data_IF_228777450470
#
_entry.id   IF_228777450470
#
_cell.length_a   1.000
_cell.length_b   1.000
_cell.length_c   1.000
_cell.angle_alpha   90.00
_cell.angle_beta   90.00
_cell.angle_gamma   90.00
#
_symmetry.space_group_name_H-M   'P 1'
#
loop_
_entity.id
_entity.type
_entity.pdbx_description
1 polymer ?
#
# COMPACT_ATOMS: atom_id res chain seq x y z
N UNK A 1 -60.80 -10.13 -1.95
CA UNK A 1 -60.46 -10.53 -0.53
C UNK A 1 -59.30 -9.96 0.01
N UNK A 2 -59.40 -9.17 0.80
CA UNK A 2 -57.95 -8.19 1.02
C UNK A 2 -57.82 -8.86 2.45
N UNK A 3 -56.15 -9.38 2.88
CA UNK A 3 -56.14 -9.37 4.53
C UNK A 3 -55.31 -8.51 4.65
N UNK A 4 -55.71 -7.70 5.88
CA UNK A 4 -55.02 -6.81 7.13
C UNK A 4 -53.85 -7.29 7.64
N UNK A 5 -52.89 -6.51 7.66
CA UNK A 5 -52.23 -7.30 8.95
C UNK A 5 -51.35 -5.87 9.66
N UNK A 6 -51.74 -5.73 11.01
CA UNK A 6 -51.71 -4.71 11.97
C UNK A 6 -50.21 -4.73 12.03
N UNK A 7 -49.71 -3.28 12.39
CA UNK A 7 -49.17 -2.53 13.31
C UNK A 7 -49.27 -2.48 14.58
N UNK A 8 -47.89 -3.45 15.44
CA UNK A 8 -47.99 -3.52 16.80
C UNK A 8 -46.57 -2.96 17.11
N UNK A 9 -46.73 -1.07 16.97
CA UNK A 9 -45.48 -0.28 17.70
C UNK A 9 -45.40 -0.48 19.57
N UNK A 10 -44.02 -1.15 20.02
CA UNK A 10 -43.88 -0.84 21.26
C UNK A 10 -42.67 -0.10 21.54
N UNK A 11 -42.93 0.71 22.44
CA UNK A 11 -42.41 1.99 22.98
C UNK A 11 -42.36 1.16 24.37
N UNK A 12 -40.59 1.48 24.15
CA UNK A 12 -40.09 1.04 25.39
C UNK A 12 -39.48 2.73 26.17
N UNK A 13 -40.22 3.13 27.64
CA UNK A 13 -39.39 4.10 28.01
C UNK A 13 -38.35 4.03 29.11
N UNK A 14 -37.20 4.58 29.02
CA UNK A 14 -36.51 5.05 29.95
C UNK A 14 -36.44 6.16 31.14
N UNK A 15 -36.70 5.88 32.01
CA UNK A 15 -36.68 6.55 33.14
C UNK A 15 -35.48 6.41 33.65
N UNK A 16 -34.95 7.90 33.93
CA UNK A 16 -33.80 8.36 34.41
C UNK A 16 -33.46 8.31 36.39
N UNK A 17 -32.93 7.95 36.69
CA UNK A 17 -32.73 8.20 37.96
C UNK A 17 -31.53 8.52 38.39
N UNK A 18 -30.74 9.69 38.27
CA UNK A 18 -29.87 10.53 39.10
C UNK A 18 -29.79 10.28 40.49
N UNK A 19 -28.51 10.03 40.94
CA UNK A 19 -28.38 10.13 42.69
C UNK A 19 -27.01 10.59 42.54
N UNK A 20 -26.72 11.93 42.95
CA UNK A 20 -25.88 12.37 43.50
C UNK A 20 -25.16 11.77 45.31
N UNK A 21 -24.41 11.96 45.38
CA UNK A 21 -23.38 11.81 46.86
C UNK A 21 -22.60 13.32 46.74
N UNK A 22 -22.81 13.93 47.47
CA UNK A 22 -22.08 14.94 48.65
C UNK A 22 -21.40 14.37 49.77
N UNK A 23 -20.00 14.88 50.16
CA UNK A 23 -19.56 14.26 51.10
C UNK A 23 -17.90 15.12 51.17
N UNK A 24 -18.14 15.66 52.29
CA UNK A 24 -17.57 16.75 52.37
C UNK A 24 -16.59 15.93 53.35
N UNK A 25 -15.33 16.13 53.53
CA UNK A 25 -14.04 15.67 54.47
C UNK A 25 -13.23 16.27 54.34
N UNK A 26 -13.43 17.47 55.57
CA UNK A 26 -11.78 18.08 56.37
C UNK A 26 -11.24 17.47 57.18
N UNK A 27 -9.94 17.12 56.78
CA UNK A 27 -8.92 16.55 57.48
C UNK A 27 -7.72 17.86 57.27
N UNK A 28 -7.73 18.46 58.69
CA UNK A 28 -6.27 19.13 59.21
C UNK A 28 -5.05 18.51 59.33
N UNK A 29 -4.14 18.02 58.74
CA UNK A 29 -3.17 17.70 59.58
C UNK A 29 -1.85 18.17 58.80
N UNK A 30 -1.28 18.95 60.29
CA UNK A 30 0.47 18.64 60.77
C UNK A 30 1.64 18.83 59.86
N UNK A 31 1.98 19.59 59.16
CA UNK A 31 3.36 19.47 58.79
C UNK A 31 4.59 19.00 60.44
N UNK A 32 5.20 17.86 59.43
CA UNK A 32 6.23 17.05 60.03
C UNK A 32 7.83 17.65 58.86
N UNK A 33 8.41 18.32 59.36
CA UNK A 33 9.53 18.13 58.51
C UNK A 33 10.20 16.98 58.15
N UNK A 34 10.08 16.50 57.12
CA UNK A 34 11.09 14.93 56.35
C UNK A 34 12.31 15.19 55.72
N UNK A 35 13.64 15.54 56.62
CA UNK A 35 15.07 15.78 55.98
C UNK A 35 15.26 15.01 55.12
N UNK A 36 14.62 14.93 54.08
CA UNK A 36 15.01 14.08 52.99
C UNK A 36 16.42 14.66 52.31
N UNK A 37 17.41 14.11 52.13
CA UNK A 37 18.36 14.75 51.50
C UNK A 37 18.00 14.91 49.61
N UNK A 38 18.25 15.87 48.85
CA UNK A 38 17.94 15.85 47.33
C UNK A 38 18.29 15.32 46.96
N UNK A 39 17.21 14.67 45.67
CA UNK A 39 17.85 13.29 45.06
C UNK A 39 19.40 13.89 44.24
N UNK A 40 19.90 12.65 44.32
CA UNK A 40 21.56 12.75 43.59
C UNK A 40 21.14 13.08 41.94
N UNK A 41 21.92 14.04 41.18
CA UNK A 41 22.23 14.24 39.71
C UNK A 41 21.67 13.20 39.03
N UNK A 42 21.16 12.48 38.10
CA UNK A 42 21.25 11.12 37.20
C UNK A 42 22.78 10.87 37.31
N UNK A 43 23.13 9.74 37.19
CA UNK A 43 24.64 9.29 37.19
C UNK A 43 24.79 9.31 35.23
N UNK A 44 25.70 9.81 34.74
CA UNK A 44 26.19 9.71 32.92
C UNK A 44 25.55 8.36 32.98
N UNK A 45 24.62 8.33 31.64
CA UNK A 45 23.77 7.48 31.04
C UNK A 45 24.61 6.29 30.63
N UNK A 46 24.60 5.39 31.14
CA UNK A 46 25.37 3.93 30.50
C UNK A 46 24.98 3.92 29.38
N UNK A 47 26.13 3.52 27.98
CA UNK A 47 25.27 3.10 27.12
C UNK A 47 24.16 2.17 26.82
N UNK A 48 22.97 2.46 26.15
CA UNK A 48 22.20 1.14 26.33
C UNK A 48 22.88 0.06 25.50
N UNK A 49 22.59 -1.01 26.10
CA UNK A 49 22.98 -2.28 25.56
C UNK A 49 21.86 -3.04 24.09
N UNK A 50 22.33 -2.48 23.14
CA UNK A 50 22.11 -3.19 21.93
C UNK A 50 20.57 -3.72 21.81
N UNK A 51 19.44 -2.75 21.81
CA UNK A 51 18.62 -2.45 21.13
C UNK A 51 19.05 -1.74 19.36
N UNK A 52 18.40 -2.57 18.36
CA UNK A 52 19.20 -1.73 17.47
C UNK A 52 17.76 -0.45 17.67
N UNK A 53 18.13 0.77 17.37
CA UNK A 53 17.43 1.73 16.82
C UNK A 53 16.56 1.68 16.25
N UNK A 54 15.04 1.68 16.18
CA UNK A 54 13.80 1.90 14.75
C UNK A 54 14.61 2.68 13.96
N UNK A 55 15.13 2.44 12.80
CA UNK A 55 16.02 2.99 11.78
C UNK A 55 17.05 2.51 11.68
N UNK A 56 17.74 1.73 11.96
CA UNK A 56 18.98 1.44 11.36
C UNK A 56 18.48 0.99 9.67
N UNK A 57 18.61 1.96 8.53
CA UNK A 57 18.18 1.39 7.61
C UNK A 57 19.64 0.70 7.26
N UNK A 58 18.68 -0.34 7.11
CA UNK A 58 20.43 -1.72 6.38
C UNK A 58 21.14 -1.29 4.94
N UNK A 59 22.38 -0.98 5.11
CA UNK A 59 23.10 -0.71 3.74
C UNK A 59 22.30 -1.20 3.18
N UNK A 60 22.20 -0.39 1.84
CA UNK A 60 21.90 -0.93 0.69
C UNK A 60 23.26 -1.46 -0.26
N UNK A 61 23.17 -2.93 -0.45
CA UNK A 61 23.88 -3.05 -1.13
C UNK A 61 24.52 -2.92 -2.53
N UNK A 62 25.64 -2.16 -2.86
CA UNK A 62 25.99 -2.33 -4.43
C UNK A 62 25.05 -2.20 -5.30
N UNK A 63 25.13 -1.71 -6.46
CA UNK A 63 24.40 -2.47 -7.47
C UNK A 63 22.82 -2.76 -7.29
N UNK A 64 22.06 -2.47 -6.13
CA UNK A 64 20.82 -3.28 -5.72
C UNK A 64 19.77 -1.81 -6.32
N UNK A 65 18.65 -2.30 -6.92
CA UNK A 65 17.81 -1.30 -7.11
C UNK A 65 16.47 -1.24 -5.78
N UNK A 66 16.17 -0.18 -5.29
CA UNK A 66 15.29 -0.24 -4.49
C UNK A 66 13.76 0.20 -5.06
N UNK A 67 13.13 -0.95 -5.09
CA UNK A 67 11.59 -0.56 -5.01
C UNK A 67 10.82 -0.68 -4.36
N UNK A 68 9.49 0.22 -4.58
CA UNK A 68 8.67 0.40 -3.33
C UNK A 68 7.34 0.24 -4.11
N UNK A 69 6.20 -0.22 -3.30
CA UNK A 69 4.58 0.31 -3.81
C UNK A 69 3.92 0.79 -2.55
N UNK A 70 3.24 1.61 -3.22
CA UNK A 70 2.09 2.50 -2.11
C UNK A 70 1.03 2.71 -3.11
N UNK A 71 -0.48 2.53 -2.38
CA UNK A 71 -1.67 3.10 -3.09
C UNK A 71 -1.49 4.36 -2.32
N UNK A 72 -1.85 5.31 -2.92
CA UNK A 72 -1.94 6.82 -2.49
C UNK A 72 -2.98 7.27 -2.08
N UNK A 73 -4.27 6.38 -2.08
CA UNK A 73 -5.62 7.19 -1.67
C UNK A 73 -6.23 7.74 -2.35
N UNK A 74 -6.74 8.01 -3.20
CA UNK A 74 -7.26 8.19 -4.18
C UNK A 74 -6.73 9.81 -4.69
N UNK A 75 -5.62 9.47 -5.37
CA UNK A 75 -5.24 11.05 -5.91
C UNK A 75 -5.84 11.72 -7.18
N UNK A 76 -7.13 11.50 -6.80
CA UNK A 76 -8.22 12.71 -7.76
C UNK A 76 -7.68 13.93 -7.93
N UNK A 77 -7.75 14.49 -9.19
CA UNK A 77 -7.62 15.90 -9.77
C UNK A 77 -8.78 16.93 -9.04
N UNK A 78 -8.41 18.37 -9.92
CA UNK A 78 -9.29 18.84 -9.84
C UNK A 78 -10.18 19.40 -11.09
N UNK A 79 -10.54 18.11 -11.93
CA UNK A 79 -11.41 17.82 -13.17
C UNK A 79 -12.64 16.98 -12.53
N UNK A 80 -13.91 16.85 -13.62
CA UNK A 80 -14.87 15.65 -12.81
C UNK A 80 -15.16 15.02 -14.13
N UNK A 81 -14.54 14.36 -14.20
CA UNK A 81 -14.29 13.18 -15.32
C UNK A 81 -15.81 12.65 -15.43
N UNK A 82 -16.34 11.97 -14.50
CA UNK A 82 -17.77 11.34 -14.13
C UNK A 82 -18.96 12.17 -14.67
N UNK A 83 -18.83 13.65 -14.43
CA UNK A 83 -20.07 14.47 -14.07
C UNK A 83 -20.42 13.86 -13.04
N UNK A 84 -20.08 13.15 -12.02
CA UNK A 84 -20.71 13.27 -10.67
C UNK A 84 -19.73 13.25 -9.57
N UNK A 85 -19.62 14.42 -9.19
CA UNK A 85 -18.13 14.27 -7.86
C UNK A 85 -18.49 15.64 -6.95
N UNK A 86 -17.46 15.16 -5.91
CA UNK A 86 -17.76 15.72 -4.40
C UNK A 86 -18.38 15.42 -3.64
N UNK A 87 -19.10 15.82 -2.29
CA UNK A 87 -19.77 15.18 -1.67
C UNK A 87 -19.76 13.62 -1.23
N UNK A 88 -20.60 13.22 -1.20
CA UNK A 88 -20.72 11.57 -0.94
C UNK A 88 -20.32 10.82 -2.60
N UNK A 89 -20.07 11.33 -3.34
CA UNK A 89 -19.91 10.81 -4.70
C UNK A 89 -18.68 9.70 -4.55
N UNK A 90 -18.12 9.18 -5.51
CA UNK A 90 -16.81 8.16 -5.04
C UNK A 90 -15.46 8.93 -5.94
N UNK A 91 -16.29 9.37 -6.61
CA UNK A 91 -15.21 10.78 -7.39
C UNK A 91 -14.98 12.50 -6.62
N UNK A 92 -14.07 12.25 -5.39
CA UNK A 92 -13.70 13.52 -5.20
C UNK A 92 -13.58 14.85 -5.85
N UNK A 93 -13.67 15.85 -6.00
CA UNK A 93 -13.72 17.12 -6.11
C UNK A 93 -12.78 17.57 -5.58
N UNK A 94 -11.68 17.72 -5.15
CA UNK A 94 -10.48 18.55 -4.39
C UNK A 94 -10.33 19.98 -4.77
N UNK A 95 -10.56 20.85 -3.91
CA UNK A 95 -9.60 22.49 -4.72
C UNK A 95 -8.56 22.28 -4.87
N UNK A 96 -8.45 23.21 -6.10
CA UNK A 96 -6.65 23.17 -6.24
C UNK A 96 -5.63 23.39 -5.10
N UNK A 97 -5.84 23.67 -3.97
CA UNK A 97 -4.96 24.05 -2.69
C UNK A 97 -5.34 22.64 -2.03
N UNK A 98 -5.92 22.02 -2.06
CA UNK A 98 -6.17 20.46 -1.39
C UNK A 98 -5.20 19.42 -2.45
N UNK A 99 -5.87 19.52 -3.89
CA UNK A 99 -5.07 18.42 -4.82
C UNK A 99 -3.19 19.00 -4.59
N UNK A 100 -2.85 20.02 -4.62
CA UNK A 100 -1.83 20.23 -4.47
C UNK A 100 -0.98 19.87 -2.67
N UNK A 101 -1.67 20.27 -1.92
CA UNK A 101 -1.46 19.65 -0.44
C UNK A 101 -1.22 17.88 -0.36
N UNK A 102 -2.11 17.55 -0.90
CA UNK A 102 -1.75 16.21 -0.88
C UNK A 102 -1.25 15.58 -2.12
N UNK A 103 -0.93 15.78 -3.45
CA UNK A 103 0.66 15.49 -3.76
C UNK A 103 2.00 16.29 -3.24
N UNK A 104 1.86 17.21 -2.33
CA UNK A 104 2.78 17.46 -1.25
C UNK A 104 3.43 17.15 -0.68
N UNK A 105 2.07 16.25 0.37
CA UNK A 105 1.99 15.27 1.79
C UNK A 105 2.64 13.82 0.65
N UNK A 106 2.29 13.42 -0.14
CA UNK A 106 2.77 12.28 -0.68
C UNK A 106 3.79 11.93 -1.25
N UNK A 107 4.48 13.13 -2.04
CA UNK A 107 6.09 13.31 -2.48
C UNK A 107 7.21 13.38 -1.01
N UNK A 108 6.65 13.95 -0.35
CA UNK A 108 7.60 13.86 0.68
C UNK A 108 7.47 12.46 1.22
N UNK A 109 6.14 11.73 2.07
CA UNK A 109 6.62 10.62 1.87
C UNK A 109 7.23 9.28 0.95
N UNK A 110 6.97 9.92 -0.51
CA UNK A 110 7.91 9.27 -0.97
C UNK A 110 9.37 9.37 -0.79
N UNK A 111 9.92 10.77 -0.92
CA UNK A 111 11.17 11.14 -0.78
C UNK A 111 11.91 10.13 0.26
N UNK A 112 11.12 10.25 1.45
CA UNK A 112 11.57 9.29 2.52
C UNK A 112 11.51 7.97 2.49
N UNK A 113 11.07 7.25 1.61
CA UNK A 113 11.28 5.55 1.01
C UNK A 113 12.68 5.42 0.45
N UNK A 114 13.37 6.41 -0.31
CA UNK A 114 15.04 6.31 -1.39
C UNK A 114 15.16 5.15 -2.18
N UNK A 115 13.75 5.11 -2.70
CA UNK A 115 13.46 4.47 -3.51
C UNK A 115 13.69 4.75 -5.12
N UNK A 116 14.20 3.85 -5.90
CA UNK A 116 14.25 4.05 -7.38
C UNK A 116 13.51 3.79 -8.28
N UNK A 117 12.56 3.00 -7.71
CA UNK A 117 11.15 2.82 -8.33
C UNK A 117 9.88 2.51 -7.63
N UNK A 118 8.94 3.60 -8.17
CA UNK A 118 7.85 3.79 -7.38
C UNK A 118 6.43 3.08 -8.20
N UNK A 119 5.67 2.00 -7.95
CA UNK A 119 4.72 1.50 -8.34
C UNK A 119 3.74 1.52 -7.32
N UNK A 120 2.74 2.51 -8.12
CA UNK A 120 1.57 3.52 -7.23
C UNK A 120 0.38 3.12 -7.67
N UNK A 121 -0.67 2.60 -6.77
CA UNK A 121 -2.50 2.45 -6.89
C UNK A 121 -2.79 3.76 -6.61
N UNK A 122 -4.05 3.86 -7.12
CA UNK A 122 -4.69 4.66 -6.84
C UNK A 122 -4.60 5.84 -7.81
N UNK A 123 -3.99 6.35 -8.51
CA UNK A 123 -3.74 7.55 -9.49
C UNK A 123 -4.81 7.59 -10.41
N UNK A 124 -5.50 8.83 -10.46
CA UNK A 124 -6.85 8.84 -11.57
C UNK A 124 -6.41 9.21 -12.53
N UNK A 125 -5.15 10.11 -12.90
CA UNK A 125 -5.34 11.08 -14.39
C UNK A 125 -3.69 11.30 -14.50
N UNK A 126 -3.22 11.35 -15.96
CA UNK A 126 -1.98 11.53 -15.45
C UNK A 126 -1.66 13.32 -15.10
N UNK A 127 -3.00 13.82 -15.30
CA UNK A 127 -2.13 15.59 -14.11
C UNK A 127 -1.94 15.13 -13.18
N UNK A 128 -2.75 13.80 -12.15
CA UNK A 128 -2.45 13.51 -11.03
C UNK A 128 -1.12 13.14 -10.84
N UNK A 129 -0.54 12.01 -11.63
CA UNK A 129 0.98 11.46 -11.75
C UNK A 129 2.00 12.85 -12.01
N UNK A 130 1.48 13.29 -13.21
CA UNK A 130 2.52 14.80 -13.36
C UNK A 130 2.57 15.68 -12.41
N UNK A 131 1.35 16.02 -11.46
CA UNK A 131 1.98 16.89 -10.20
C UNK A 131 2.82 16.38 -8.92
N UNK A 132 2.23 14.87 -9.34
CA UNK A 132 3.56 14.00 -8.05
C UNK A 132 4.76 14.16 -8.71
N UNK A 133 5.34 13.74 -9.87
CA UNK A 133 6.45 14.08 -11.19
C UNK A 133 6.86 15.44 -10.81
N UNK A 134 6.28 16.14 -10.93
CA UNK A 134 6.89 17.23 -10.71
C UNK A 134 7.76 17.85 -9.92
N UNK A 135 7.34 17.10 -8.48
CA UNK A 135 7.89 17.51 -6.62
C UNK A 135 8.84 16.13 -6.62
N UNK A 136 9.06 15.25 -7.54
CA UNK A 136 10.15 14.53 -7.14
C UNK A 136 11.06 14.25 -8.41
N UNK A 137 12.37 15.12 -8.58
CA UNK A 137 12.89 15.37 -9.20
C UNK A 137 13.76 13.95 -9.58
N UNK A 138 13.77 13.34 -8.60
CA UNK A 138 14.62 11.88 -8.58
C UNK A 138 13.79 10.77 -9.28
N UNK A 139 12.59 10.76 -9.86
CA UNK A 139 11.91 10.24 -10.99
C UNK A 139 11.94 11.03 -12.23
N UNK A 140 12.54 11.02 -12.68
CA UNK A 140 12.61 11.89 -14.02
C UNK A 140 11.62 10.99 -15.09
N UNK A 141 11.37 9.47 -15.25
CA UNK A 141 10.04 8.66 -16.10
C UNK A 141 9.52 8.36 -15.43
N UNK A 142 8.25 8.69 -15.72
CA UNK A 142 6.38 7.82 -15.53
C UNK A 142 5.83 7.99 -16.17
N UNK A 143 5.01 6.64 -15.85
CA UNK A 143 3.89 5.70 -16.82
C UNK A 143 2.47 5.68 -15.96
N UNK A 144 1.22 6.33 -16.68
CA UNK A 144 0.03 6.04 -15.87
C UNK A 144 -0.36 4.64 -17.12
N UNK A 145 -1.11 3.34 -16.43
CA UNK A 145 -1.84 2.48 -17.03
C UNK A 145 -3.43 2.91 -16.87
N UNK A 146 -3.64 3.88 -17.87
CA UNK A 146 -5.21 4.70 -18.18
C UNK A 146 -5.65 3.34 -18.31
N UNK A 147 -6.92 3.37 -17.81
CA UNK A 147 -7.63 2.65 -18.28
C UNK A 147 -9.40 2.78 -18.91
N UNK A 148 -8.78 4.27 -19.14
CA UNK A 148 -10.05 4.93 -20.24
C UNK A 148 -11.47 4.78 -19.60
N UNK A 149 -11.62 4.39 -18.00
CA UNK A 149 -12.73 4.75 -17.83
C UNK A 149 -12.79 6.17 -16.84
N UNK A 150 -14.29 6.46 -16.58
CA UNK A 150 -14.39 8.17 -16.26
C UNK A 150 -14.01 8.02 -14.24
N UNK A 151 -13.39 8.64 -13.84
CA UNK A 151 -13.05 8.66 -12.08
C UNK A 151 -12.24 7.22 -11.73
N UNK A 152 -11.48 6.75 -12.80
CA UNK A 152 -10.77 5.54 -12.39
C UNK A 152 -10.08 5.76 -11.17
N UNK A 153 -9.13 4.79 -10.53
CA UNK A 153 -7.93 5.05 -10.18
C UNK A 153 -7.17 3.72 -10.48
N UNK A 154 -6.45 4.33 -11.15
CA UNK A 154 -5.22 3.66 -12.00
C UNK A 154 -4.04 3.24 -11.20
N UNK A 155 -3.28 2.29 -11.88
CA UNK A 155 -1.90 2.41 -11.42
C UNK A 155 -0.81 3.07 -12.07
N UNK A 156 0.23 3.34 -11.84
CA UNK A 156 0.85 3.90 -12.21
C UNK A 156 2.61 3.51 -11.82
N UNK A 157 3.66 4.14 -12.50
CA UNK A 157 5.00 3.39 -12.58
C UNK A 157 6.09 5.09 -12.72
N UNK A 158 6.88 5.16 -11.29
CA UNK A 158 7.99 6.37 -11.42
C UNK A 158 9.04 5.57 -11.58
N UNK A 159 9.98 5.68 -12.18
CA UNK A 159 11.00 5.30 -12.37
C UNK A 159 12.52 6.55 -12.23
N UNK A 160 13.45 6.55 -11.46
CA UNK A 160 14.86 6.99 -11.57
C UNK A 160 15.52 6.68 -13.00
N UNK A 161 15.01 5.36 -13.60
CA UNK A 161 15.65 4.91 -14.88
C UNK A 161 15.31 4.61 -15.86
N UNK A 162 15.33 5.00 -17.15
CA UNK A 162 14.98 4.92 -18.41
C UNK A 162 13.65 3.98 -18.70
N UNK A 163 12.58 4.46 -19.24
CA UNK A 163 11.40 3.00 -19.35
C UNK A 163 11.73 2.94 -20.80
N UNK A 164 12.14 1.69 -21.30
CA UNK A 164 12.21 0.92 -22.35
C UNK A 164 11.05 0.36 -23.19
N UNK A 165 9.92 -0.04 -22.49
CA UNK A 165 9.11 -0.64 -22.99
C UNK A 165 7.43 -0.29 -22.03
N UNK A 166 6.61 -0.31 -22.07
CA UNK A 166 5.26 -0.34 -21.50
C UNK A 166 4.28 -1.28 -22.42
N UNK A 167 4.01 -2.22 -21.51
CA UNK A 167 2.51 -3.48 -21.93
C UNK A 167 1.63 -2.86 -20.97
N UNK A 168 0.34 -3.07 -21.55
CA UNK A 168 -1.03 -3.05 -20.60
C UNK A 168 -1.51 -4.46 -20.45
N UNK A 169 -2.01 -5.42 -20.00
CA UNK A 169 -2.58 -6.21 -19.60
C UNK A 169 -4.12 -6.71 -19.77
N UNK A 170 -4.51 -5.45 -19.55
CA UNK A 170 -6.36 -5.08 -18.94
C UNK A 170 -7.41 -5.95 -19.93
N UNK A 171 -6.67 -5.88 -21.12
CA UNK A 171 -7.59 -6.29 -22.30
C UNK A 171 -8.04 -8.02 -22.28
N UNK A 172 -7.01 -8.56 -21.43
CA UNK A 172 -6.86 -10.14 -21.57
C UNK A 172 -8.23 -10.96 -20.72
N UNK A 173 -8.52 -11.94 -21.55
CA UNK A 173 -9.48 -12.51 -21.04
C UNK A 173 -8.94 -13.49 -19.56
N UNK A 174 -9.61 -13.57 -18.68
CA UNK A 174 -9.28 -14.43 -17.34
C UNK A 174 -10.60 -14.74 -16.76
N UNK A 175 -10.20 -15.91 -16.78
CA UNK A 175 -11.05 -17.22 -16.14
C UNK A 175 -11.28 -17.19 -14.85
N UNK A 176 -12.56 -17.18 -14.29
CA UNK A 176 -12.65 -17.21 -12.71
C UNK A 176 -12.60 -18.38 -12.26
N UNK A 177 -12.75 -19.23 -10.99
CA UNK A 177 -12.24 -20.47 -10.30
C UNK A 177 -13.70 -21.16 -11.07
N UNK A 178 -15.03 -20.49 -11.09
CA UNK A 178 -16.06 -21.23 -11.38
C UNK A 178 -16.61 -21.02 -13.17
N UNK A 179 -15.17 -21.01 -13.85
CA UNK A 179 -15.56 -21.09 -15.54
C UNK A 179 -15.65 -19.79 -16.26
N UNK A 180 -16.50 -18.94 -15.41
CA UNK A 180 -16.47 -17.22 -16.45
C UNK A 180 -15.79 -16.83 -16.06
N UNK A 181 -15.89 -15.52 -17.53
CA UNK A 181 -14.69 -14.84 -17.92
C UNK A 181 -15.02 -13.68 -17.21
N UNK A 182 -13.97 -12.84 -16.91
CA UNK A 182 -13.67 -11.69 -17.11
C UNK A 182 -12.41 -11.25 -16.90
N UNK A 183 -12.33 -9.78 -16.91
CA UNK A 183 -10.60 -8.94 -16.87
C UNK A 183 -10.19 -8.48 -15.79
N UNK A 184 -9.18 -7.60 -15.83
CA UNK A 184 -8.46 -6.85 -14.52
C UNK A 184 -9.30 -5.51 -14.05
N UNK A 185 -9.37 -5.56 -12.98
CA UNK A 185 -10.19 -4.68 -12.53
C UNK A 185 -9.48 -3.15 -13.01
N UNK A 186 -8.59 -3.05 -12.82
CA UNK A 186 -7.45 -1.96 -13.56
C UNK A 186 -6.19 -2.56 -14.14
N UNK A 187 -5.70 -1.69 -14.88
CA UNK A 187 -4.50 -2.47 -15.58
C UNK A 187 -3.46 -3.03 -14.75
N UNK A 188 -2.95 -4.33 -15.30
CA UNK A 188 -1.49 -5.00 -14.60
C UNK A 188 -0.40 -4.45 -15.83
N UNK A 189 0.23 -3.32 -15.20
CA UNK A 189 1.28 -2.54 -16.18
C UNK A 189 2.63 -3.08 -15.66
N UNK A 190 2.82 -3.22 -16.91
CA UNK A 190 4.30 -4.26 -17.02
C UNK A 190 5.32 -3.00 -17.66
N UNK A 191 6.20 -2.74 -17.04
CA UNK A 191 7.05 -1.62 -17.56
C UNK A 191 8.37 -2.15 -17.51
N UNK A 192 9.67 -2.27 -18.38
CA UNK A 192 10.74 -2.30 -18.73
C UNK A 192 11.59 -1.58 -18.65
N UNK A 193 12.67 -1.28 -17.76
CA UNK A 193 13.44 -0.34 -17.41
C UNK A 193 15.30 -1.05 -17.85
N UNK A 194 15.64 0.23 -18.54
CA UNK A 194 17.50 -0.14 -18.48
C UNK A 194 17.80 0.80 -16.88
N UNK A 195 18.04 -0.15 -15.67
CA UNK A 195 18.94 -0.31 -15.07
C UNK A 195 20.74 -0.28 -14.86
N UNK A 196 21.29 0.83 -15.49
CA UNK A 196 22.67 0.95 -16.00
C UNK A 196 23.21 -0.15 -16.67
N UNK A 197 22.37 -0.64 -17.76
CA UNK A 197 22.55 -1.72 -18.88
C UNK A 197 22.02 -2.91 -17.98
N UNK A 198 21.60 -3.03 -17.22
CA UNK A 198 20.49 -4.04 -16.71
C UNK A 198 19.44 -3.73 -17.10
N UNK A 199 18.65 -5.04 -17.56
CA UNK A 199 16.99 -5.34 -17.93
C UNK A 199 15.80 -5.43 -16.20
N UNK A 200 15.65 -4.40 -15.95
CA UNK A 200 14.49 -4.75 -14.31
C UNK A 200 12.98 -4.70 -15.37
N UNK A 201 12.35 -5.53 -15.37
CA UNK A 201 10.80 -5.81 -15.42
C UNK A 201 10.01 -5.73 -14.48
N UNK A 202 9.16 -4.10 -14.01
CA UNK A 202 8.07 -4.56 -12.74
C UNK A 202 6.79 -4.03 -13.32
N UNK A 203 5.82 -5.19 -12.98
CA UNK A 203 4.39 -4.59 -12.54
C UNK A 203 4.06 -4.42 -11.68
N UNK A 204 3.21 -3.58 -12.02
CA UNK A 204 2.12 -2.22 -10.91
C UNK A 204 0.94 -2.63 -11.03
N UNK A 205 -0.14 -3.72 -9.86
CA UNK A 205 -0.97 -3.86 -10.03
C UNK A 205 -2.21 -3.29 -8.41
N UNK A 206 -3.00 -3.28 -8.91
CA UNK A 206 -4.31 -2.66 -8.25
C UNK A 206 -5.59 -4.07 -8.26
N UNK A 207 -5.58 -5.01 -7.66
CA UNK A 207 -6.47 -5.79 -8.00
C UNK A 207 -7.83 -5.44 -7.50
N UNK A 208 -8.91 -6.15 -7.46
CA UNK A 208 -10.13 -6.23 -7.20
C UNK A 208 -10.52 -6.14 -6.03
N UNK A 209 -10.89 -4.51 -5.06
CA UNK A 209 -10.83 -4.28 -4.00
C UNK A 209 -12.35 -5.20 -3.14
N UNK A 210 -12.28 -5.53 -1.62
CA UNK A 210 -13.38 -6.59 -1.22
C UNK A 210 -14.80 -5.85 -1.00
N UNK A 211 -14.60 -3.93 -1.59
CA UNK A 211 -15.49 -3.37 -1.32
C UNK A 211 -16.80 -3.93 -2.45
N UNK A 212 -17.87 -4.49 -2.43
CA UNK A 212 -18.56 -5.70 -3.26
C UNK A 212 -17.28 -6.73 -3.87
N UNK A 213 -17.30 -7.38 -2.52
CA UNK A 213 -16.05 -8.47 -3.06
C UNK A 213 -16.43 -9.20 -4.17
N UNK A 214 -15.36 -9.31 -5.14
CA UNK A 214 -15.90 -10.39 -6.25
C UNK A 214 -13.80 -11.68 -5.88
N UNK A 215 -14.21 -12.56 -5.12
CA UNK A 215 -13.02 -12.97 -5.04
C UNK A 215 -12.45 -13.67 -5.79
N UNK A 216 -13.85 -14.22 -6.64
CA UNK A 216 -13.61 -15.31 -8.12
C UNK A 216 -12.29 -14.22 -9.27
N UNK A 217 -12.82 -12.82 -9.05
CA UNK A 217 -12.30 -11.94 -10.19
C UNK A 217 -10.88 -11.97 -9.19
N UNK A 218 -10.46 -11.59 -8.46
CA UNK A 218 -9.21 -11.47 -7.70
C UNK A 218 -8.63 -12.49 -7.77
N UNK A 219 -9.12 -13.98 -7.72
CA UNK A 219 -8.23 -15.44 -7.75
C UNK A 219 -8.16 -15.38 -9.28
N UNK A 220 -8.75 -14.67 -10.14
CA UNK A 220 -8.55 -14.32 -11.64
C UNK A 220 -7.11 -13.46 -12.37
N UNK A 221 -7.25 -12.23 -11.56
CA UNK A 221 -6.17 -11.20 -11.57
C UNK A 221 -4.58 -11.90 -11.21
N UNK A 222 -4.75 -12.72 -10.30
CA UNK A 222 -3.59 -13.06 -9.31
C UNK A 222 -2.76 -14.21 -10.35
N UNK A 223 -3.92 -15.14 -10.80
CA UNK A 223 -3.50 -16.27 -11.49
C UNK A 223 -3.37 -16.13 -12.91
N UNK A 224 -3.91 -15.19 -13.61
CA UNK A 224 -3.56 -14.28 -15.26
C UNK A 224 -1.78 -13.48 -15.13
N UNK A 225 -1.70 -12.81 -13.25
CA UNK A 225 -0.67 -12.29 -13.13
C UNK A 225 0.39 -12.76 -13.41
N UNK A 226 0.57 -14.17 -12.35
CA UNK A 226 1.84 -15.49 -12.10
C UNK A 226 2.02 -16.10 -13.88
N UNK A 227 0.56 -16.36 -14.81
CA UNK A 227 1.14 -16.73 -15.82
C UNK A 227 2.22 -15.79 -16.71
N UNK A 228 1.59 -14.03 -16.43
CA UNK A 228 2.09 -13.16 -17.33
C UNK A 228 3.73 -13.22 -17.01
N UNK A 229 3.83 -12.64 -15.87
CA UNK A 229 5.12 -12.66 -15.37
C UNK A 229 6.00 -13.79 -15.20
N UNK A 230 5.64 -15.23 -15.35
CA UNK A 230 6.32 -16.39 -15.52
C UNK A 230 6.65 -16.56 -17.45
N UNK A 231 6.12 -15.57 -18.31
CA UNK A 231 6.54 -15.68 -19.46
C UNK A 231 7.30 -14.40 -19.69
N UNK A 232 7.24 -13.62 -19.21
CA UNK A 232 8.10 -12.34 -19.15
C UNK A 232 9.46 -12.94 -18.23
N UNK A 233 9.57 -13.45 -17.15
CA UNK A 233 10.93 -14.26 -17.02
C UNK A 233 11.41 -15.18 -17.90
N UNK A 234 10.31 -15.43 -18.62
CA UNK A 234 10.94 -17.07 -19.64
C UNK A 234 11.55 -16.07 -20.88
N UNK A 235 11.01 -14.73 -21.32
CA UNK A 235 11.24 -14.20 -22.04
C UNK A 235 12.97 -13.59 -22.21
N UNK A 236 13.21 -12.91 -21.38
CA UNK A 236 13.88 -12.34 -20.30
C UNK A 236 14.56 -12.75 -19.47
N UNK A 237 15.54 -13.81 -19.31
CA UNK A 237 15.79 -14.97 -17.98
C UNK A 237 17.16 -13.80 -17.48
N UNK A 238 17.47 -13.11 -17.89
CA UNK A 238 18.67 -12.22 -17.25
C UNK A 238 18.18 -10.99 -16.32
N UNK A 239 16.70 -10.89 -16.65
CA UNK A 239 15.80 -9.59 -16.05
C UNK A 239 15.99 -9.72 -14.42
N UNK A 240 15.79 -8.84 -13.64
CA UNK A 240 14.92 -8.99 -12.44
C UNK A 240 13.44 -8.77 -12.73
N UNK A 241 12.58 -9.39 -12.33
CA UNK A 241 10.95 -9.60 -12.42
C UNK A 241 10.14 -8.90 -11.33
N UNK A 242 9.61 -8.31 -10.94
CA UNK A 242 9.21 -7.94 -9.68
C UNK A 242 7.46 -7.18 -10.21
N UNK A 243 6.71 -7.94 -8.95
CA UNK A 243 5.03 -7.40 -8.94
C UNK A 243 5.11 -6.36 -7.68
N UNK A 244 4.62 -5.64 -7.86
CA UNK A 244 4.19 -4.88 -6.43
C UNK A 244 2.43 -3.61 -6.56
N UNK A 245 2.14 -3.49 -5.29
CA UNK A 245 0.71 -3.23 -5.78
C UNK A 245 0.12 -3.45 -4.60
N UNK A 246 -0.88 -2.93 -4.37
CA UNK A 246 -2.63 -3.51 -3.25
C UNK A 246 -2.98 -4.58 -4.23
N UNK A 247 -2.47 -5.18 -3.98
CA UNK A 247 -3.34 -6.97 -4.29
C UNK A 247 -4.65 -7.03 -3.46
N UNK A 248 -5.32 -6.35 -2.38
CA UNK A 248 -6.70 -6.44 -2.13
C UNK A 248 -6.75 -7.85 -1.15
N UNK A 249 -5.60 -8.18 -0.91
CA UNK A 249 -5.98 -9.56 0.20
C UNK A 249 -4.20 -10.07 0.99
N UNK A 250 -4.80 -10.92 1.59
CA UNK A 250 -3.64 -11.33 2.81
C UNK A 250 -2.88 -12.40 2.10
N UNK A 251 -2.17 -12.53 3.07
CA UNK A 251 -1.23 -14.20 2.71
C UNK A 251 -1.65 -15.18 3.15
N UNK A 252 -1.48 -16.44 2.65
CA UNK A 252 -2.42 -17.49 2.50
C UNK A 252 -3.82 -17.60 1.97
N UNK A 253 -4.30 -16.31 1.32
CA UNK A 253 -5.75 -16.30 0.98
C UNK A 253 -5.21 -17.41 -0.45
N UNK A 254 -6.84 -17.95 -1.04
CA UNK A 254 -6.43 -18.06 -2.59
C UNK A 254 -5.98 -17.53 -3.79
N UNK A 255 -5.84 -16.21 -3.91
CA UNK A 255 -5.38 -15.31 -4.92
C UNK A 255 -4.21 -15.28 -4.70
N UNK A 256 -3.54 -14.80 -3.19
CA UNK A 256 -2.00 -14.93 -3.34
C UNK A 256 -1.22 -16.32 -3.34
N UNK A 257 -2.08 -17.66 -3.30
CA UNK A 257 -1.40 -18.37 -3.36
C UNK A 257 -1.86 -19.10 -4.58
N UNK A 258 -2.44 -18.46 -5.98
CA UNK A 258 -2.23 -18.53 -7.09
C UNK A 258 -0.93 -17.94 -7.69
N UNK A 259 -0.37 -16.56 -6.99
CA UNK A 259 1.06 -16.27 -7.17
C UNK A 259 1.72 -17.42 -7.02
N UNK A 260 1.88 -17.88 -6.21
CA UNK A 260 2.84 -18.51 -5.73
C UNK A 260 2.78 -19.79 -5.68
N UNK A 261 1.40 -20.26 -6.53
CA UNK A 261 1.82 -21.67 -7.11
C UNK A 261 3.02 -22.37 -7.63
N UNK A 262 3.34 -23.35 -7.66
CA UNK A 262 4.30 -24.07 -8.44
C UNK A 262 5.97 -23.41 -7.49
N UNK A 263 5.49 -22.70 -6.88
CA UNK A 263 7.51 -21.33 -6.89
C UNK A 263 7.34 -20.66 -7.87
N UNK A 264 6.15 -20.52 -8.69
CA UNK A 264 6.66 -19.03 -10.00
C UNK A 264 7.00 -17.45 -9.40
N UNK A 265 6.10 -17.39 -8.51
CA UNK A 265 6.48 -16.26 -7.87
C UNK A 265 6.94 -16.19 -6.22
N UNK A 266 7.56 -15.35 -5.52
CA UNK A 266 8.18 -15.30 -4.58
C UNK A 266 7.75 -14.30 -3.80
N UNK A 267 7.09 -14.16 -2.56
CA UNK A 267 6.33 -13.14 -2.06
C UNK A 267 7.53 -12.52 -0.78
N UNK A 268 8.06 -11.60 -1.09
CA UNK A 268 9.13 -10.81 -0.62
C UNK A 268 9.05 -10.55 1.02
N UNK A 269 8.22 -10.46 1.51
CA UNK A 269 8.09 -10.09 2.84
C UNK A 269 7.43 -11.50 3.59
N UNK A 270 8.41 -12.87 3.22
CA UNK A 270 8.46 -13.99 3.57
C UNK A 270 9.13 -14.02 4.53
N UNK A 271 9.96 -13.23 4.38
CA UNK A 271 11.64 -13.34 6.17
C UNK A 271 11.34 -12.35 6.58
N UNK A 272 10.14 -11.77 7.26
CA UNK A 272 9.83 -11.13 8.15
C UNK A 272 8.17 -11.42 8.96
N UNK A 273 8.54 -11.42 9.86
CA UNK A 273 7.17 -11.50 10.89
C UNK A 273 5.85 -11.03 10.92
N UNK A 274 4.98 -11.44 10.68
CA UNK A 274 3.37 -11.18 10.63
C UNK A 274 3.47 -9.30 11.09
N UNK A 275 3.85 -9.20 12.22
CA UNK A 275 3.66 -8.24 13.06
C UNK A 275 4.47 -7.16 12.25
N UNK A 276 5.27 -7.33 11.49
CA UNK A 276 6.53 -6.41 10.29
C UNK A 276 6.04 -5.61 9.18
N UNK A 277 4.57 -6.91 8.35
CA UNK A 277 4.34 -7.02 7.36
C UNK A 277 3.14 -6.44 6.97
N UNK A 278 2.27 -5.66 8.35
CA UNK A 278 1.02 -5.30 7.70
C UNK A 278 1.17 -3.87 7.12
N UNK A 279 0.33 -3.77 5.94
CA UNK A 279 0.14 -2.55 5.50
C UNK A 279 -1.18 -1.45 5.69
N UNK A 280 -2.53 -1.96 6.18
CA UNK A 280 -3.62 -1.82 6.48
C UNK A 280 -4.72 -2.09 7.45
N UNK A 281 -5.36 -1.10 7.98
CA UNK A 281 -6.12 -1.06 8.96
C UNK A 281 -7.46 -1.44 8.93
N UNK A 282 -8.26 -1.98 8.69
CA UNK A 282 -9.72 -2.30 8.54
C UNK A 282 -10.18 -2.63 9.69
N UNK A 283 -11.51 -1.83 10.22
CA UNK A 283 -12.17 -1.98 11.72
C UNK A 283 -11.26 -2.74 12.52
N UNK A 284 -10.07 -2.34 12.66
CA UNK A 284 -8.73 -2.10 14.00
C UNK A 284 -8.18 -3.40 13.27
N UNK A 285 -8.32 -4.23 12.34
CA UNK A 285 -7.60 -5.59 12.46
C UNK A 285 -6.71 -4.89 10.91
N UNK A 286 -5.34 -5.31 11.69
CA UNK A 286 -3.99 -5.47 10.58
C UNK A 286 -4.28 -6.56 9.41
N UNK A 287 -3.99 -5.68 8.03
CA UNK A 287 -4.08 -6.33 7.41
C UNK A 287 -2.56 -6.48 6.47
N UNK A 288 -2.09 -7.20 5.73
CA UNK A 288 -0.96 -7.32 4.41
C UNK A 288 -2.02 -7.12 3.47
N UNK A 289 -2.31 -6.59 2.91
CA UNK A 289 -2.22 -6.30 1.44
C UNK A 289 -2.07 -5.45 0.17
N UNK A 290 -0.90 -4.82 0.52
CA UNK A 290 0.44 -4.43 -0.32
C UNK A 290 1.17 -5.17 -0.06
N UNK A 291 1.74 -5.68 -1.16
CA UNK A 291 2.76 -6.55 -1.88
C UNK A 291 3.89 -6.34 -2.88
N UNK A 292 5.55 -6.95 -2.54
CA UNK A 292 6.08 -7.31 -3.51
C UNK A 292 6.22 -8.92 -3.49
N UNK A 293 6.51 -9.28 -4.79
CA UNK A 293 6.73 -10.31 -5.53
C UNK A 293 8.14 -10.25 -6.44
N UNK A 294 8.77 -11.64 -6.04
CA UNK A 294 10.00 -11.81 -7.74
C UNK A 294 9.47 -12.94 -8.32
N UNK A 295 9.58 -13.05 -9.71
CA UNK A 295 9.60 -14.21 -10.51
C UNK A 295 10.58 -14.65 -10.24
N UNK A 296 10.82 -16.37 -10.07
CA UNK A 296 11.87 -17.30 -10.21
C UNK A 296 12.49 -17.35 -10.80
N UNK A 297 11.91 -17.19 -11.92
CA UNK A 297 12.23 -17.91 -13.59
C UNK A 297 13.47 -17.02 -13.68
N UNK A 298 14.10 -15.93 -12.97
CA UNK A 298 14.83 -15.03 -14.00
C UNK A 298 15.87 -14.90 -12.84
N UNK A 299 16.73 -14.24 -12.97
CA UNK A 299 18.44 -14.16 -12.73
C UNK A 299 18.41 -13.08 -11.41
N UNK A 300 17.44 -12.00 -11.17
CA UNK A 300 17.43 -11.15 -10.67
C UNK A 300 17.39 -11.72 -9.36
N UNK A 301 17.35 -11.29 -8.15
CA UNK A 301 17.83 -11.80 -6.83
C UNK A 301 17.22 -10.67 -6.07
N UNK A 302 16.05 -11.26 -4.59
CA UNK A 302 15.96 -10.23 -3.74
C UNK A 302 17.01 -9.95 -2.57
N UNK A 303 17.16 -8.87 -1.70
CA UNK A 303 17.79 -8.78 -0.81
C UNK A 303 17.33 -9.47 0.84
N UNK A 304 17.62 -10.56 1.17
CA UNK A 304 17.43 -10.58 2.27
C UNK A 304 17.02 -9.68 2.95
N UNK A 305 16.20 -9.82 3.97
CA UNK A 305 16.07 -8.91 5.04
C UNK A 305 16.06 -7.38 4.90
N UNK A 306 16.12 -6.92 3.45
CA UNK A 306 15.55 -5.82 2.95
C UNK A 306 14.21 -5.14 3.14
N UNK A 307 13.31 -6.11 3.25
CA UNK A 307 11.76 -5.74 2.76
C UNK A 307 11.53 -4.75 4.35
N UNK A 308 10.70 -3.63 4.21
CA UNK A 308 9.81 -2.94 5.53
C UNK A 308 9.02 -2.44 4.77
N UNK A 309 7.82 -2.59 5.82
CA UNK A 309 6.29 -1.88 5.37
C UNK A 309 6.43 -0.27 6.13
N UNK A 310 6.90 0.86 4.93
CA UNK A 310 7.14 1.59 6.10
C UNK A 310 5.50 2.52 6.53
N UNK A 311 5.42 3.07 7.67
CA UNK A 311 4.40 3.56 8.23
C UNK A 311 4.41 4.42 9.10
N UNK A 312 3.10 5.68 9.31
CA UNK A 312 3.17 6.70 9.85
C UNK A 312 2.19 6.42 11.04
N UNK A 313 2.30 6.73 12.52
CA UNK A 313 1.34 7.07 13.40
C UNK A 313 0.45 5.58 13.42
N UNK A 314 -1.18 5.73 12.97
CA UNK A 314 -1.61 5.21 13.12
C UNK A 314 -1.58 3.60 11.82
N UNK A 315 -0.92 3.53 10.89
CA UNK A 315 -0.58 2.60 10.38
C UNK A 315 -0.50 3.28 8.22
N UNK A 316 -0.89 4.60 7.95
CA UNK A 316 -0.82 4.91 6.83
C UNK A 316 0.59 5.32 6.37
N UNK A 317 0.70 5.67 5.43
CA UNK A 317 1.86 6.39 5.17
C UNK A 317 2.28 7.84 4.02
N UNK A 318 2.43 8.51 3.83
CA UNK A 318 2.44 9.78 3.24
C UNK A 318 1.20 10.59 3.29
N UNK A 319 0.43 10.46 3.86
CA UNK A 319 -1.08 10.84 3.60
C UNK A 319 -2.12 9.72 3.24
N UNK A 320 -1.32 8.71 2.30
CA UNK A 320 -2.76 7.12 2.49
C UNK A 320 -2.92 6.81 3.75
N UNK A 321 -3.74 5.75 3.53
CA UNK A 321 -4.50 5.15 4.96
C UNK A 321 -3.52 3.74 4.52
N UNK A 322 -2.90 3.75 3.37
CA UNK A 322 -1.61 2.78 3.29
C UNK A 322 -0.58 2.48 3.88
N UNK A 323 0.29 1.42 4.38
CA UNK A 323 1.67 1.23 4.32
C UNK A 323 2.77 1.62 2.82
N UNK A 324 3.35 2.01 2.78
CA UNK A 324 4.40 1.39 1.48
C UNK A 324 5.10 0.12 2.18
N UNK A 325 4.97 -0.51 1.02
CA UNK A 325 6.41 -1.84 0.99
C UNK A 325 7.36 -1.36 0.49
N UNK A 326 8.51 -1.70 0.61
CA UNK A 326 10.16 -1.19 0.21
C UNK A 326 10.88 -2.93 0.19
N UNK A 327 11.64 -2.86 -1.02
CA UNK A 327 12.54 -3.63 -0.49
C UNK A 327 13.65 -3.59 -1.54
N UNK A 328 14.68 -3.89 -1.77
CA UNK A 328 16.00 -4.33 -2.40
C UNK A 328 16.13 -5.30 -3.43
N UNK A 329 16.48 -5.38 -4.45
CA UNK A 329 17.25 -6.24 -5.22
C UNK A 329 18.33 -6.02 -5.98
N UNK A 330 18.91 -7.24 -6.33
CA UNK A 330 19.86 -7.43 -7.03
C UNK A 330 19.68 -8.11 -8.81
N UNK A 331 19.48 -6.47 -9.88
CA UNK A 331 19.62 -7.13 -11.46
C UNK A 331 20.71 -8.32 -11.19
N UNK A 332 20.62 -9.08 -12.16
CA UNK A 332 21.93 -9.83 -12.78
C UNK A 332 22.95 -9.02 -13.31
N UNK A 333 23.87 -9.65 -13.40
CA UNK A 333 25.37 -9.67 -13.75
C UNK A 333 25.34 -9.39 -15.25
#
# INVERSE_FOLDING_TARGET
MPLSFVRGSVRLSVTSRLRAWLLLGLVSGVSACDGRPPPEPPSPETPCPTRPCEGEVAIRPEGSVRIAALNVHRLFDTVCDSGRCGGSEYEALPSPSAFAAQADQLARGIEMLDADVMLLAEVETQAGLDALKSRLPEFPHGVLGETGSTASVDVAVLSAYPITQVLGHRDRTLVRPNGSTTRFSRELLEVHLDVKGKQVIVFAAHYRSKVDDDAGRRYAEADATRDIMTQAAARSPRALVVLGGDLNDVPGSPPLLALELNGSLSRVAKDRPDSETWTYVYSGQRQAIDHLYIANGAAGTYVPGSFRAAREGGGGFGGSDHAAVVADFLPAP
#
